data_IF_880136439310
#
_entry.id   IF_880136439310
#
_cell.length_a   1.000
_cell.length_b   1.000
_cell.length_c   1.000
_cell.angle_alpha   90.00
_cell.angle_beta   90.00
_cell.angle_gamma   90.00
#
_symmetry.space_group_name_H-M   'P 1'
#
loop_
_entity.id
_entity.type
_entity.pdbx_description
1 polymer ?
#
# COMPACT_ATOMS: atom_id res chain seq x y z
N UNK A 1 -30.17 30.42 -22.92
CA UNK A 1 -29.68 30.84 -23.99
C UNK A 1 -27.92 30.11 -23.57
N UNK A 2 -27.56 30.85 -22.23
CA UNK A 2 -26.13 29.99 -22.03
C UNK A 2 -25.76 28.81 -22.46
N UNK A 3 -26.87 27.71 -22.13
CA UNK A 3 -26.27 26.18 -22.33
C UNK A 3 -26.66 25.94 -23.56
N UNK A 4 -27.55 26.68 -24.33
CA UNK A 4 -27.74 26.68 -25.98
C UNK A 4 -25.98 27.30 -26.27
N UNK A 5 -25.12 28.14 -25.88
CA UNK A 5 -24.05 28.79 -26.43
C UNK A 5 -23.40 27.78 -26.18
N UNK A 6 -22.83 27.18 -24.91
CA UNK A 6 -21.84 25.81 -24.84
C UNK A 6 -22.26 25.08 -25.74
N UNK A 7 -23.47 24.71 -25.90
CA UNK A 7 -23.24 23.13 -26.69
C UNK A 7 -23.31 23.44 -28.05
N UNK A 8 -23.18 24.70 -28.96
CA UNK A 8 -22.69 25.01 -30.18
C UNK A 8 -21.20 25.26 -30.43
N UNK A 9 -20.45 26.15 -29.07
CA UNK A 9 -19.31 26.14 -29.49
C UNK A 9 -18.45 24.52 -29.16
N UNK A 10 -19.57 24.01 -28.27
CA UNK A 10 -18.53 22.38 -28.64
C UNK A 10 -18.56 21.59 -29.88
N UNK A 11 -19.85 22.37 -30.05
CA UNK A 11 -19.83 21.43 -31.65
C UNK A 11 -18.67 21.80 -32.79
N UNK A 12 -17.88 23.13 -32.72
CA UNK A 12 -17.19 23.35 -33.06
C UNK A 12 -16.20 23.37 -32.41
N UNK A 13 -15.55 22.74 -31.42
CA UNK A 13 -14.17 22.36 -30.63
C UNK A 13 -14.03 23.26 -29.59
N UNK A 14 -14.32 24.55 -29.52
CA UNK A 14 -14.20 25.31 -28.43
C UNK A 14 -14.99 24.82 -26.52
N UNK A 15 -14.42 25.35 -25.72
CA UNK A 15 -15.32 25.43 -24.89
C UNK A 15 -15.41 26.71 -23.92
N UNK A 16 -16.46 27.41 -23.21
CA UNK A 16 -16.76 28.24 -23.12
C UNK A 16 -17.13 28.29 -21.78
N UNK A 17 -16.03 29.24 -20.61
CA UNK A 17 -15.67 28.71 -19.49
C UNK A 17 -16.08 29.98 -18.96
N UNK A 18 -17.20 30.47 -17.75
CA UNK A 18 -17.63 31.76 -17.17
C UNK A 18 -16.31 31.74 -16.54
N UNK A 19 -15.33 32.91 -16.45
CA UNK A 19 -14.00 33.48 -15.76
C UNK A 19 -14.62 33.77 -14.24
N UNK A 20 -15.93 34.63 -14.24
CA UNK A 20 -16.09 35.04 -13.17
C UNK A 20 -16.90 34.41 -12.12
N UNK A 21 -17.46 33.04 -12.48
CA UNK A 21 -18.12 31.87 -11.41
C UNK A 21 -17.64 30.80 -11.09
N UNK A 22 -15.74 30.64 -11.32
CA UNK A 22 -15.23 29.43 -10.96
C UNK A 22 -15.98 29.45 -9.32
N UNK A 23 -16.60 28.79 -9.00
CA UNK A 23 -15.65 28.40 -7.51
C UNK A 23 -15.30 27.24 -7.04
N UNK A 24 -14.26 27.59 -6.38
CA UNK A 24 -13.47 26.91 -6.04
C UNK A 24 -13.66 26.51 -4.40
N UNK A 25 -14.02 25.42 -3.72
CA UNK A 25 -14.41 24.88 -2.60
C UNK A 25 -12.94 26.03 -1.08
N UNK A 26 -12.20 25.57 -2.09
CA UNK A 26 -11.11 25.83 -1.34
C UNK A 26 -10.74 27.54 -1.33
N UNK A 27 -11.34 28.48 -2.07
CA UNK A 27 -11.37 29.52 -1.57
C UNK A 27 -12.24 30.18 -0.44
N UNK A 28 -13.45 29.73 -0.59
CA UNK A 28 -14.35 29.75 0.65
C UNK A 28 -14.58 29.49 1.94
N UNK A 29 -13.76 28.37 2.16
CA UNK A 29 -13.79 27.57 3.28
C UNK A 29 -12.41 27.28 3.88
N UNK A 30 -11.81 27.62 4.94
CA UNK A 30 -10.59 26.67 5.23
C UNK A 30 -11.08 25.43 5.17
N UNK A 31 -10.64 24.57 4.06
CA UNK A 31 -10.35 23.08 4.13
C UNK A 31 -9.42 22.33 5.45
N UNK A 32 -10.46 22.11 6.35
CA UNK A 32 -9.86 21.66 7.19
C UNK A 32 -9.96 20.80 7.03
N UNK A 33 -8.23 19.38 7.36
CA UNK A 33 -8.07 18.47 6.96
C UNK A 33 -8.82 17.00 6.21
N UNK A 34 -9.95 17.54 6.02
CA UNK A 34 -10.63 16.22 5.19
C UNK A 34 -11.51 16.25 4.06
N UNK A 35 -10.64 16.41 3.10
CA UNK A 35 -11.63 16.42 1.65
C UNK A 35 -12.09 15.39 1.69
N UNK A 36 -12.15 14.25 2.39
CA UNK A 36 -13.48 13.13 2.20
C UNK A 36 -13.68 12.36 3.68
N UNK A 37 -15.02 12.97 4.05
CA UNK A 37 -15.30 12.38 5.11
C UNK A 37 -16.54 11.22 4.91
N UNK A 38 -16.50 10.20 5.65
CA UNK A 38 -17.27 8.57 5.29
C UNK A 38 -18.69 8.99 5.71
N UNK A 39 -19.59 8.51 4.39
CA UNK A 39 -20.69 8.65 4.87
C UNK A 39 -21.39 10.25 4.23
N UNK A 40 -19.82 10.44 3.69
CA UNK A 40 -20.36 12.29 3.59
C UNK A 40 -19.91 12.29 2.16
N UNK A 41 -20.37 13.82 1.42
CA UNK A 41 -20.01 14.33 0.14
C UNK A 41 -18.35 14.68 0.14
N UNK A 42 -17.37 14.20 -0.97
CA UNK A 42 -16.25 14.21 -0.94
C UNK A 42 -16.33 15.79 -1.95
N UNK A 43 -15.28 16.33 -1.75
CA UNK A 43 -15.00 17.39 -2.87
C UNK A 43 -13.48 16.83 -3.35
N UNK A 44 -13.59 16.93 -4.91
CA UNK A 44 -12.27 16.89 -5.35
C UNK A 44 -12.27 17.80 -6.31
N UNK A 45 -10.91 18.46 -6.33
CA UNK A 45 -10.81 19.78 -6.95
C UNK A 45 -9.85 19.00 -8.36
N UNK A 46 -10.09 19.43 -9.39
CA UNK A 46 -11.52 20.05 -10.03
C UNK A 46 -12.39 19.30 -10.65
N UNK A 47 -12.84 18.34 -9.73
CA UNK A 47 -14.01 17.66 -10.32
C UNK A 47 -15.11 17.79 -9.71
N UNK A 48 -15.17 18.57 -8.78
CA UNK A 48 -16.34 19.05 -8.08
C UNK A 48 -16.69 17.90 -7.11
N UNK A 49 -17.88 17.30 -6.60
CA UNK A 49 -18.39 16.50 -5.16
C UNK A 49 -18.47 14.87 -6.19
N UNK A 50 -18.25 14.25 -5.08
CA UNK A 50 -18.46 12.83 -4.81
C UNK A 50 -18.95 12.59 -3.81
N UNK A 51 -20.12 11.73 -3.97
CA UNK A 51 -20.54 10.82 -3.35
C UNK A 51 -19.55 9.34 -2.94
N UNK A 52 -19.41 9.31 -1.74
CA UNK A 52 -18.70 7.98 -1.56
C UNK A 52 -19.47 6.57 -1.47
N UNK A 53 -18.99 5.90 -2.52
CA UNK A 53 -19.87 4.76 -2.51
C UNK A 53 -19.16 3.58 -2.11
N UNK A 54 -17.74 3.54 -2.42
CA UNK A 54 -17.05 2.38 -2.04
C UNK A 54 -16.61 2.58 -0.29
N UNK A 55 -17.51 2.49 0.83
CA UNK A 55 -16.98 2.28 1.96
C UNK A 55 -16.06 1.35 2.66
N UNK A 56 -15.02 1.61 3.21
CA UNK A 56 -14.40 0.59 3.93
C UNK A 56 -14.51 -0.08 5.30
N UNK A 57 -15.23 -1.42 5.44
CA UNK A 57 -15.70 -1.64 6.89
C UNK A 57 -14.22 -2.37 7.77
N UNK A 58 -14.05 -2.79 6.96
CA UNK A 58 -12.72 -3.64 7.19
C UNK A 58 -11.54 -4.12 6.78
N UNK A 59 -10.22 -3.91 7.91
CA UNK A 59 -8.72 -4.07 6.59
C UNK A 59 -8.04 -5.18 7.28
N UNK A 60 -7.80 -6.37 6.99
CA UNK A 60 -7.33 -7.14 7.28
C UNK A 60 -5.38 -7.12 6.68
N UNK A 61 -4.68 -6.57 7.48
CA UNK A 61 -3.20 -6.50 7.17
C UNK A 61 -2.38 -7.92 7.94
N UNK A 62 -1.29 -8.22 6.61
CA UNK A 62 -0.66 -9.20 6.78
C UNK A 62 0.71 -8.90 6.37
N UNK A 63 1.38 -9.07 7.55
CA UNK A 63 2.99 -8.84 8.00
C UNK A 63 4.21 -9.90 7.65
N UNK A 64 5.10 -10.67 6.74
CA UNK A 64 6.29 -11.14 6.71
C UNK A 64 6.74 -10.47 7.41
N UNK A 65 7.34 -11.22 7.69
CA UNK A 65 8.47 -11.26 8.91
C UNK A 65 9.63 -12.19 9.05
N UNK A 66 11.06 -12.20 8.76
CA UNK A 66 11.81 -12.81 9.02
C UNK A 66 13.18 -12.26 9.98
N UNK A 67 13.60 -12.01 11.31
CA UNK A 67 14.58 -11.63 11.97
C UNK A 67 16.07 -11.83 11.86
N UNK A 68 15.91 -13.21 10.73
CA UNK A 68 17.53 -13.56 10.89
C UNK A 68 18.16 -13.33 9.35
N UNK A 69 17.11 -13.03 8.34
CA UNK A 69 18.08 -13.15 6.78
C UNK A 69 18.82 -11.77 6.91
N UNK A 70 19.81 -12.15 6.45
CA UNK A 70 20.45 -11.58 5.64
C UNK A 70 20.08 -10.43 4.43
N UNK A 71 20.65 -9.35 3.85
CA UNK A 71 20.15 -9.17 2.36
C UNK A 71 20.44 -10.21 1.44
N UNK A 72 19.52 -10.57 0.44
CA UNK A 72 19.80 -11.29 -0.34
C UNK A 72 20.53 -11.08 -1.64
N UNK A 73 20.75 -10.07 -1.89
CA UNK A 73 22.11 -9.70 -3.12
C UNK A 73 23.30 -9.44 -1.51
N UNK A 74 24.00 -9.95 -1.89
CA UNK A 74 25.39 -9.61 -0.92
C UNK A 74 25.95 -8.44 -1.72
N UNK A 75 25.74 -8.06 -2.94
CA UNK A 75 26.23 -6.40 -2.86
C UNK A 75 25.62 -4.82 -2.19
N UNK A 76 24.66 -5.47 -1.92
CA UNK A 76 23.56 -4.70 -1.13
C UNK A 76 23.78 -4.38 0.29
N UNK A 77 24.35 -4.00 0.94
CA UNK A 77 24.17 -2.98 2.17
C UNK A 77 22.82 -2.31 2.84
N UNK A 78 22.23 -3.32 4.29
CA UNK A 78 21.20 -2.49 4.82
C UNK A 78 21.47 -1.18 4.79
N UNK A 79 20.62 0.12 4.71
CA UNK A 79 20.57 1.29 4.72
C UNK A 79 21.53 1.55 5.53
N UNK A 80 20.97 1.27 7.52
CA UNK A 80 21.24 1.33 8.74
C UNK A 80 22.33 -0.30 8.83
N UNK A 81 23.98 -0.03 9.33
CA UNK A 81 24.42 -0.81 9.84
C UNK A 81 23.88 -1.43 11.04
N UNK A 82 22.33 -2.06 10.98
CA UNK A 82 21.78 -2.38 11.91
C UNK A 82 21.19 -4.23 12.21
N UNK A 83 21.15 -5.01 12.97
CA UNK A 83 21.11 -6.35 12.73
C UNK A 83 19.38 -6.34 11.97
N UNK A 84 19.50 -7.15 11.26
CA UNK A 84 17.31 -7.12 11.03
C UNK A 84 16.73 -7.01 11.90
N UNK A 85 16.33 -7.45 13.35
CA UNK A 85 15.54 -7.66 14.14
C UNK A 85 15.09 -6.28 14.07
N UNK A 86 16.43 -5.03 14.11
CA UNK A 86 16.17 -3.60 14.52
C UNK A 86 15.15 -3.01 13.31
N UNK A 87 15.34 -3.74 12.31
CA UNK A 87 14.35 -3.45 11.01
C UNK A 87 12.60 -3.84 11.36
N UNK A 88 12.77 -5.17 12.17
CA UNK A 88 11.13 -5.67 11.96
C UNK A 88 10.47 -4.90 13.14
N UNK A 89 11.12 -4.13 14.63
CA UNK A 89 10.62 -3.66 15.11
C UNK A 89 10.32 -2.47 14.93
N UNK A 90 11.19 -1.64 14.13
CA UNK A 90 10.59 -0.30 13.84
C UNK A 90 9.66 0.02 12.90
N UNK A 91 9.61 -1.32 11.47
CA UNK A 91 8.46 -2.09 10.68
C UNK A 91 7.34 -1.83 11.87
N UNK A 92 6.84 -3.23 12.36
CA UNK A 92 6.20 -2.86 13.29
C UNK A 92 5.71 -1.68 14.15
N UNK A 93 6.59 -1.26 15.19
CA UNK A 93 6.11 0.59 15.86
C UNK A 93 5.70 1.22 14.59
N UNK A 94 6.13 1.78 13.66
CA UNK A 94 5.35 2.52 12.88
C UNK A 94 4.04 2.21 12.62
N UNK A 95 3.40 0.53 11.90
CA UNK A 95 2.68 0.22 11.23
C UNK A 95 1.61 0.45 12.68
N UNK A 96 2.06 0.00 14.09
CA UNK A 96 0.86 0.69 15.02
C UNK A 96 0.49 1.54 15.68
N UNK A 97 1.49 2.26 15.55
CA UNK A 97 1.20 4.23 15.50
C UNK A 97 0.04 4.66 14.32
N UNK A 98 0.36 4.01 13.12
CA UNK A 98 -0.54 4.46 12.11
C UNK A 98 -2.07 3.77 12.10
N UNK A 99 -2.26 2.41 12.90
CA UNK A 99 -3.32 1.83 12.87
C UNK A 99 -3.69 2.53 14.45
N UNK A 100 -3.74 2.98 15.06
CA UNK A 100 -3.91 4.22 16.41
C UNK A 100 -4.83 5.02 15.69
N UNK A 101 -3.56 6.17 15.03
CA UNK A 101 -4.30 6.88 14.25
C UNK A 101 -5.33 6.45 13.36
N UNK A 102 -5.27 6.14 12.82
CA UNK A 102 -6.98 5.45 11.99
C UNK A 102 -8.22 5.41 12.57
N UNK A 103 -7.52 4.57 13.29
CA UNK A 103 -8.39 3.93 14.53
C UNK A 103 -9.88 4.67 15.24
N UNK A 104 -8.21 6.34 15.69
CA UNK A 104 -9.17 7.39 15.70
C UNK A 104 -10.40 8.13 15.45
N UNK A 105 -9.82 8.04 13.87
CA UNK A 105 -10.35 8.74 13.08
C UNK A 105 -11.74 7.69 12.41
N UNK A 106 -11.35 6.36 12.17
CA UNK A 106 -12.20 5.52 11.72
C UNK A 106 -12.95 4.76 12.33
N UNK A 107 -13.70 5.10 13.76
CA UNK A 107 -13.80 4.00 14.81
C UNK A 107 -14.95 2.90 14.60
N UNK A 108 -15.14 3.13 13.44
CA UNK A 108 -16.39 1.90 12.65
C UNK A 108 -15.06 0.76 12.02
N UNK A 109 -13.99 1.12 12.01
CA UNK A 109 -12.94 0.53 11.28
C UNK A 109 -12.53 -0.84 11.83
N UNK A 110 -12.75 -2.28 11.68
CA UNK A 110 -12.18 -3.26 11.96
C UNK A 110 -11.11 -3.38 11.60
N UNK A 111 -9.69 -3.28 12.01
CA UNK A 111 -8.39 -3.23 12.17
C UNK A 111 -7.68 -5.28 12.34
N UNK A 112 -7.83 -6.01 11.49
CA UNK A 112 -7.24 -7.51 12.02
C UNK A 112 -5.57 -7.33 11.41
N UNK A 113 -4.35 -7.72 12.46
CA UNK A 113 -3.09 -7.76 11.68
C UNK A 113 -2.70 -9.00 12.34
N UNK A 114 -2.02 -9.82 10.85
CA UNK A 114 -1.80 -11.28 11.00
C UNK A 114 -0.26 -10.77 10.59
N UNK A 115 0.79 -11.41 11.73
CA UNK A 115 2.33 -11.48 11.32
C UNK A 115 2.42 -12.79 11.04
N UNK A 116 2.86 -13.22 9.73
CA UNK A 116 3.71 -14.50 9.12
C UNK A 116 5.23 -14.58 10.08
N UNK A 117 5.59 -15.22 10.90
CA UNK A 117 7.00 -15.74 11.08
C UNK A 117 7.66 -16.90 10.70
N UNK A 118 8.96 -16.34 9.52
CA UNK A 118 9.94 -17.08 9.38
C UNK A 118 10.92 -17.95 9.87
N UNK A 119 10.43 -18.30 10.82
CA UNK A 119 11.90 -19.08 12.10
C UNK A 119 12.41 -18.01 12.49
N UNK A 120 11.92 -16.70 12.71
CA UNK A 120 12.85 -15.87 13.88
C UNK A 120 13.22 -16.52 15.39
N UNK A 121 14.33 -16.17 15.63
CA UNK A 121 14.93 -16.69 17.08
C UNK A 121 14.12 -16.31 17.76
N UNK A 122 13.76 -17.34 18.96
CA UNK A 122 13.34 -17.10 20.40
C UNK A 122 13.23 -15.92 21.05
N UNK A 123 14.47 -15.80 21.00
CA UNK A 123 14.89 -13.71 21.91
C UNK A 123 14.45 -13.17 21.46
N UNK A 124 14.67 -13.35 19.11
CA UNK A 124 13.79 -11.85 18.57
C UNK A 124 12.10 -12.12 18.67
N UNK A 125 12.25 -12.99 18.60
CA UNK A 125 10.19 -13.07 18.57
C UNK A 125 9.52 -13.31 19.99
N UNK A 126 10.50 -13.12 21.09
CA UNK A 126 9.98 -12.80 22.42
C UNK A 126 9.90 -10.96 22.61
N UNK A 127 10.89 -10.39 21.79
CA UNK A 127 10.93 -9.20 21.89
C UNK A 127 9.22 -8.60 21.25
N UNK A 128 9.56 -9.29 19.80
CA UNK A 128 8.61 -8.85 18.90
C UNK A 128 6.64 -9.39 19.78
N UNK A 129 6.92 -9.84 20.78
CA UNK A 129 5.51 -10.45 21.00
C UNK A 129 5.20 -9.17 22.17
N UNK A 130 6.12 -8.82 23.19
CA UNK A 130 6.37 -7.89 24.01
C UNK A 130 5.90 -6.33 23.30
N UNK A 131 6.26 -5.85 22.30
CA UNK A 131 6.04 -5.15 21.41
C UNK A 131 4.24 -4.86 21.21
N UNK A 132 3.77 -6.06 20.83
CA UNK A 132 2.53 -6.00 20.15
C UNK A 132 1.46 -6.53 21.37
N UNK A 133 1.73 -7.00 22.26
CA UNK A 133 1.12 -7.30 23.53
C UNK A 133 -0.38 -6.67 23.69
N UNK A 134 -0.69 -5.46 23.44
CA UNK A 134 -1.77 -4.73 23.55
C UNK A 134 -2.59 -4.41 22.07
N UNK A 135 -1.80 -4.83 21.58
CA UNK A 135 -2.28 -4.81 20.28
C UNK A 135 -3.45 -5.93 19.41
N UNK A 136 -3.97 -5.44 18.46
CA UNK A 136 -4.90 -6.43 17.65
C UNK A 136 -3.91 -7.31 16.92
N UNK A 137 -2.75 -8.21 16.98
CA UNK A 137 -1.98 -8.80 15.96
C UNK A 137 -1.84 -10.50 16.55
N UNK A 138 -2.08 -11.24 15.71
CA UNK A 138 -2.09 -12.52 15.67
C UNK A 138 -0.29 -12.97 15.05
N UNK A 139 0.50 -13.51 15.89
CA UNK A 139 1.82 -14.52 15.17
C UNK A 139 1.27 -16.08 14.72
N UNK A 140 1.74 -16.26 13.35
CA UNK A 140 1.64 -17.57 12.82
C UNK A 140 3.07 -17.79 12.07
N UNK A 141 2.87 -19.41 12.39
CA UNK A 141 4.45 -19.24 11.84
C UNK A 141 4.24 -20.16 10.87
N UNK A 142 5.77 -19.63 9.55
CA UNK A 142 5.15 -20.28 7.79
C UNK A 142 5.39 -21.81 7.75
N UNK A 143 4.10 -21.88 7.65
CA UNK A 143 4.10 -23.92 7.16
C UNK A 143 4.91 -24.02 5.82
N UNK A 144 6.61 -24.40 6.44
CA UNK A 144 7.29 -24.79 5.52
C UNK A 144 6.51 -26.03 4.95
N UNK A 145 6.33 -27.09 5.29
CA UNK A 145 6.19 -28.50 5.06
C UNK A 145 4.94 -28.32 3.74
N UNK A 146 3.82 -27.22 4.29
CA UNK A 146 2.78 -27.37 3.49
C UNK A 146 3.09 -27.12 2.08
N UNK A 147 4.05 -26.36 1.68
CA UNK A 147 4.62 -25.40 0.72
C UNK A 147 5.41 -25.88 0.10
N UNK A 148 6.33 -27.02 0.16
CA UNK A 148 7.66 -28.37 -0.15
C UNK A 148 6.86 -28.82 -1.48
N UNK A 149 5.49 -29.30 -1.51
CA UNK A 149 5.07 -29.89 -2.58
C UNK A 149 4.31 -28.98 -3.56
N UNK A 150 4.07 -27.43 -3.38
CA UNK A 150 3.57 -26.76 -4.09
C UNK A 150 4.80 -25.75 -4.80
N UNK A 151 5.64 -25.35 -4.46
CA UNK A 151 6.90 -24.54 -4.51
C UNK A 151 7.78 -25.29 -5.54
N UNK A 152 8.28 -24.88 -6.83
CA UNK A 152 9.03 -26.03 -7.34
C UNK A 152 10.67 -26.06 -6.61
N UNK A 153 11.24 -26.28 -6.63
CA UNK A 153 12.50 -26.81 -6.06
C UNK A 153 13.62 -25.06 -6.53
N UNK A 154 13.69 -24.55 -5.53
CA UNK A 154 14.61 -23.26 -5.29
C UNK A 154 16.15 -23.42 -5.24
N UNK A 155 17.00 -22.45 -5.92
CA UNK A 155 18.41 -22.35 -5.52
C UNK A 155 18.76 -22.52 -4.05
N UNK A 156 18.07 -21.79 -3.49
CA UNK A 156 18.45 -21.57 -2.05
C UNK A 156 17.08 -21.51 -1.10
N UNK A 157 17.69 -21.71 0.43
CA UNK A 157 16.02 -21.75 1.07
C UNK A 157 15.69 -20.58 1.75
N UNK A 158 16.55 -19.22 1.47
CA UNK A 158 15.48 -17.81 1.46
C UNK A 158 14.78 -17.58 0.13
N UNK A 159 14.88 -18.27 -0.90
CA UNK A 159 14.07 -18.03 -2.09
C UNK A 159 12.78 -18.66 -1.43
N UNK A 160 12.80 -20.24 -1.01
CA UNK A 160 11.83 -20.78 -0.96
C UNK A 160 11.37 -20.24 0.03
N UNK A 161 11.66 -19.81 1.35
CA UNK A 161 10.86 -19.29 2.58
C UNK A 161 9.99 -17.55 1.84
N UNK A 162 10.64 -16.84 1.26
CA UNK A 162 10.05 -15.67 0.46
C UNK A 162 8.70 -15.98 -0.43
N UNK A 163 8.64 -17.55 -1.39
CA UNK A 163 7.72 -17.49 -2.29
C UNK A 163 6.68 -18.21 -1.02
N UNK A 164 7.14 -19.25 -0.26
CA UNK A 164 6.25 -19.58 0.79
C UNK A 164 5.33 -18.83 1.61
N UNK A 165 6.15 -17.51 2.15
CA UNK A 165 5.04 -16.88 3.33
C UNK A 165 4.78 -15.77 2.38
N UNK A 166 5.02 -15.68 1.22
CA UNK A 166 4.13 -14.70 -0.11
C UNK A 166 3.03 -15.49 -0.04
N UNK A 167 3.19 -17.04 -0.57
CA UNK A 167 1.29 -17.82 -1.19
C UNK A 167 0.84 -17.97 0.15
N UNK A 168 1.10 -18.28 1.79
CA UNK A 168 0.84 -17.82 2.92
C UNK A 168 -0.30 -16.95 2.87
N UNK A 169 0.92 -15.85 3.00
CA UNK A 169 0.19 -14.47 2.78
C UNK A 169 -1.38 -14.23 2.67
N UNK A 170 -1.17 -14.46 1.08
CA UNK A 170 -2.20 -14.58 -0.22
C UNK A 170 -3.23 -15.43 0.40
N UNK A 171 -2.88 -16.40 0.73
CA UNK A 171 -4.15 -17.31 1.28
C UNK A 171 -4.97 -16.95 2.53
N UNK A 172 -4.44 -15.88 3.66
CA UNK A 172 -4.88 -15.78 4.87
C UNK A 172 -5.84 -14.98 4.27
N UNK A 173 -4.89 -13.49 3.40
CA UNK A 173 -6.24 -12.98 2.50
C UNK A 173 -7.07 -13.41 1.72
N UNK A 174 -6.90 -14.69 1.73
CA UNK A 174 -8.03 -15.18 0.47
C UNK A 174 -9.05 -15.48 1.35
N UNK A 175 -8.90 -16.04 2.45
CA UNK A 175 -9.66 -16.84 3.43
C UNK A 175 -10.72 -15.87 4.79
N UNK A 176 -9.33 -15.02 5.22
CA UNK A 176 -9.85 -14.00 6.09
C UNK A 176 -10.29 -12.60 6.01
N UNK A 177 -9.84 -12.20 4.69
CA UNK A 177 -10.19 -11.25 4.17
C UNK A 177 -11.68 -10.69 3.85
N UNK A 178 -12.01 -9.67 4.23
CA UNK A 178 -13.57 -9.11 4.03
C UNK A 178 -13.83 -8.18 2.86
N UNK A 179 -13.43 -6.58 3.59
CA UNK A 179 -12.98 -5.53 2.77
C UNK A 179 -11.71 -5.26 1.44
N UNK A 180 -11.02 -5.25 2.52
CA UNK A 180 -9.29 -4.87 2.30
C UNK A 180 -8.40 -5.83 2.91
N UNK A 181 -7.20 -5.83 2.11
CA UNK A 181 -5.97 -6.63 2.80
C UNK A 181 -4.99 -5.94 2.44
N UNK A 182 -3.97 -5.72 3.28
CA UNK A 182 -3.00 -4.94 2.76
C UNK A 182 -1.60 -5.75 3.43
N UNK A 183 -0.79 -6.44 2.22
CA UNK A 183 0.29 -7.19 2.54
C UNK A 183 1.48 -6.42 2.50
N UNK A 184 2.15 -6.50 3.71
CA UNK A 184 3.45 -5.88 4.06
C UNK A 184 4.61 -6.35 4.14
N UNK A 185 5.59 -6.56 4.18
CA UNK A 185 7.22 -6.44 4.28
C UNK A 185 7.83 -6.06 5.30
N UNK A 186 9.11 -6.61 6.58
CA UNK A 186 9.21 -6.07 7.12
C UNK A 186 10.71 -4.96 7.29
N UNK A 187 10.92 -4.57 6.29
CA UNK A 187 11.59 -3.90 6.21
C UNK A 187 11.39 -2.51 5.54
N UNK A 188 9.90 -2.31 5.87
CA UNK A 188 9.06 -1.08 5.73
C UNK A 188 9.04 -0.40 6.46
N UNK A 189 9.43 1.17 6.56
CA UNK A 189 8.47 1.95 8.15
C UNK A 189 7.66 2.45 7.09
N UNK A 190 6.33 3.04 8.16
CA UNK A 190 5.22 3.89 7.78
C UNK A 190 5.32 4.96 8.50
N UNK A 191 4.78 5.89 7.53
CA UNK A 191 4.19 7.44 8.18
C UNK A 191 2.99 7.12 9.25
N UNK A 192 2.92 7.51 10.20
CA UNK A 192 1.98 7.62 10.93
C UNK A 192 0.35 7.90 10.47
N UNK A 193 0.68 8.08 9.18
CA UNK A 193 -0.89 8.99 8.80
C UNK A 193 -0.88 7.98 7.73
N UNK A 194 -0.29 7.13 7.34
CA UNK A 194 -0.30 6.21 6.24
C UNK A 194 -1.60 5.27 5.92
N UNK A 195 -2.31 4.53 6.80
CA UNK A 195 -3.45 3.77 7.41
C UNK A 195 -4.05 4.73 6.79
N UNK A 196 -4.79 6.11 7.77
CA UNK A 196 -5.69 7.02 7.22
C UNK A 196 -5.48 7.39 5.77
N UNK A 197 -4.66 8.01 5.00
CA UNK A 197 -4.64 8.12 3.94
C UNK A 197 -4.60 7.29 3.26
N UNK A 198 -4.30 5.77 2.96
CA UNK A 198 -4.36 5.04 2.60
C UNK A 198 -6.43 4.75 2.12
N UNK A 199 -6.94 4.63 3.27
CA UNK A 199 -8.31 4.52 3.69
C UNK A 199 -8.94 5.42 2.97
N UNK A 200 -8.76 6.76 3.28
CA UNK A 200 -9.80 7.79 2.71
C UNK A 200 -9.64 7.98 1.71
N UNK A 201 -8.46 7.72 0.87
CA UNK A 201 -7.97 7.96 -0.77
C UNK A 201 -8.81 7.32 -1.39
N UNK A 202 -8.57 5.47 -0.91
CA UNK A 202 -9.23 4.62 -1.43
C UNK A 202 -10.78 4.60 -1.72
N UNK A 203 -11.68 5.17 -0.12
CA UNK A 203 -12.95 5.22 -0.34
C UNK A 203 -13.26 6.51 -1.84
N UNK A 204 -12.18 7.52 -1.57
CA UNK A 204 -12.85 8.40 -2.61
C UNK A 204 -12.58 7.96 -3.80
N UNK A 205 -11.28 7.90 -3.93
CA UNK A 205 -10.74 7.56 -5.75
C UNK A 205 -11.64 6.30 -6.62
N UNK A 206 -12.12 5.50 -5.62
CA UNK A 206 -12.60 4.12 -5.75
C UNK A 206 -14.10 4.56 -6.27
N UNK A 207 -14.65 5.21 -5.60
CA UNK A 207 -16.23 5.82 -5.65
C UNK A 207 -16.09 6.85 -6.36
N UNK A 208 -15.08 7.43 -6.89
CA UNK A 208 -14.87 8.48 -8.04
C UNK A 208 -15.14 7.24 -9.58
N UNK A 209 -13.87 6.45 -9.41
CA UNK A 209 -13.72 5.77 -10.78
C UNK A 209 -14.94 4.23 -10.76
N UNK A 210 -15.78 4.45 -9.63
CA UNK A 210 -16.32 3.26 -9.28
C UNK A 210 -15.91 1.69 -10.01
N UNK A 211 -14.79 1.65 -9.32
CA UNK A 211 -13.75 0.66 -9.43
C UNK A 211 -12.61 0.12 -8.35
N UNK A 212 -12.36 -0.90 -7.88
CA UNK A 212 -11.91 -0.73 -6.72
C UNK A 212 -10.03 -0.67 -7.27
N UNK A 213 -9.39 -0.45 -6.17
CA UNK A 213 -7.87 -0.41 -6.35
C UNK A 213 -6.88 -0.99 -5.86
N UNK A 214 -5.86 -1.40 -6.37
CA UNK A 214 -4.63 -1.67 -5.57
C UNK A 214 -3.39 -1.01 -5.57
N UNK A 215 -3.64 -0.79 -4.50
CA UNK A 215 -2.77 0.54 -3.74
C UNK A 215 -0.93 0.25 -3.14
N UNK A 216 -0.06 0.98 -3.79
CA UNK A 216 1.27 0.99 -3.65
C UNK A 216 1.41 1.92 -2.77
N UNK A 217 1.92 1.68 -0.95
CA UNK A 217 2.08 3.21 -0.09
C UNK A 217 3.18 3.87 -0.36
N UNK A 218 3.74 3.30 -1.16
CA UNK A 218 5.53 3.14 -1.69
C UNK A 218 6.21 4.31 -2.85
N UNK A 219 6.07 5.73 -2.81
CA UNK A 219 6.49 6.57 -3.83
C UNK A 219 8.08 5.68 -4.41
N UNK A 220 7.91 5.02 -5.45
CA UNK A 220 9.59 4.32 -5.74
C UNK A 220 10.38 5.44 -7.00
N UNK A 221 11.88 5.03 -6.27
CA UNK A 221 12.93 6.14 -6.97
C UNK A 221 12.14 5.80 -8.61
N UNK A 222 12.23 4.93 -9.35
CA UNK A 222 12.21 4.41 -10.43
C UNK A 222 11.43 5.23 -11.47
N UNK A 223 9.76 5.45 -10.26
CA UNK A 223 8.86 6.21 -11.14
C UNK A 223 9.18 7.39 -12.16
N UNK A 224 11.06 7.90 -11.18
CA UNK A 224 11.30 9.40 -11.75
C UNK A 224 12.10 8.80 -12.78
N UNK A 225 12.55 7.86 -13.21
CA UNK A 225 13.71 7.37 -14.27
C UNK A 225 13.06 7.00 -15.58
N UNK A 226 11.75 6.86 -15.71
CA UNK A 226 11.43 6.44 -17.08
C UNK A 226 10.12 7.33 -17.22
N UNK A 227 9.94 7.38 -18.47
CA UNK A 227 8.81 8.57 -19.17
C UNK A 227 7.77 7.62 -19.18
N UNK A 228 6.87 7.41 -18.30
CA UNK A 228 5.60 6.45 -18.38
C UNK A 228 4.65 7.74 -18.29
N UNK A 229 3.40 7.04 -19.23
CA UNK A 229 1.86 7.83 -18.81
C UNK A 229 1.30 7.42 -17.32
N UNK A 230 1.35 8.67 -16.80
CA UNK A 230 0.86 8.41 -15.39
C UNK A 230 -0.67 9.47 -15.05
N UNK A 231 -1.61 8.85 -15.13
CA UNK A 231 -2.63 10.00 -14.37
C UNK A 231 -2.45 10.38 -12.51
N UNK A 232 -2.78 11.78 -12.60
CA UNK A 232 -2.75 12.48 -11.06
C UNK A 232 -4.32 12.30 -10.57
N UNK A 233 -4.38 11.99 -9.53
CA UNK A 233 -5.76 11.66 -8.92
C UNK A 233 -5.51 11.82 -7.31
N UNK A 234 -6.49 13.05 -7.26
CA UNK A 234 -6.41 13.62 -5.54
C UNK A 234 -6.74 12.62 -4.41
N UNK A 235 -6.01 12.25 -3.71
CA UNK A 235 -6.45 11.85 -2.38
C UNK A 235 -7.24 12.62 -1.14
N UNK A 236 -6.69 12.21 0.08
CA UNK A 236 -7.26 13.23 1.02
C UNK A 236 -6.51 14.16 1.08
N UNK A 237 -5.41 14.23 1.84
CA UNK A 237 -4.27 15.00 2.21
C UNK A 237 -3.08 15.19 0.76
N UNK A 238 -2.94 13.71 -0.55
CA UNK A 238 -1.77 13.99 -1.40
C UNK A 238 -2.39 13.61 -2.56
N UNK A 239 -1.43 13.88 -3.26
CA UNK A 239 -2.00 13.11 -4.62
C UNK A 239 -1.58 11.88 -4.81
N UNK A 240 -2.32 11.59 -5.45
CA UNK A 240 -1.70 9.92 -6.10
C UNK A 240 -1.38 10.14 -7.75
N UNK A 241 -0.60 8.96 -8.08
CA UNK A 241 -0.81 8.54 -9.31
C UNK A 241 -0.46 6.80 -9.85
N UNK A 242 -1.24 7.05 -11.16
CA UNK A 242 -1.23 5.41 -11.97
C UNK A 242 -0.15 5.17 -11.70
N UNK A 243 0.24 3.84 -11.30
CA UNK A 243 1.60 3.05 -11.72
C UNK A 243 1.57 1.59 -12.19
N UNK A 244 2.12 1.18 -12.85
CA UNK A 244 2.18 -0.36 -13.51
C UNK A 244 3.12 -0.96 -13.06
N UNK A 245 3.61 -0.89 -11.96
CA UNK A 245 4.75 -1.99 -11.35
C UNK A 245 4.80 -1.61 -9.55
N UNK A 246 4.96 -2.61 -9.10
CA UNK A 246 5.50 -2.68 -7.34
C UNK A 246 5.81 -3.44 -7.14
N UNK A 247 6.08 -3.77 -6.00
CA UNK A 247 7.17 -4.53 -4.89
C UNK A 247 5.86 -5.60 -3.88
N UNK A 248 5.79 -6.99 -3.39
CA UNK A 248 4.98 -7.18 -3.06
C UNK A 248 4.22 -6.40 -1.34
N UNK A 249 4.77 -5.41 -1.19
CA UNK A 249 4.00 -4.33 -0.27
C UNK A 249 2.81 -3.55 -1.13
N UNK A 250 1.85 -4.47 -0.96
CA UNK A 250 0.35 -3.60 -1.49
C UNK A 250 -0.52 -4.19 -0.86
N UNK A 251 -1.87 -2.99 -0.91
CA UNK A 251 -3.17 -3.34 -0.65
C UNK A 251 -3.96 -3.33 -1.73
N UNK A 252 -5.13 -4.37 -1.77
CA UNK A 252 -6.43 -4.38 -2.64
C UNK A 252 -7.32 -4.84 -1.65
N UNK A 253 -8.48 -4.59 -2.50
CA UNK A 253 -9.80 -5.30 -2.19
C UNK A 253 -10.03 -6.87 -2.09
N UNK A 254 -10.84 -7.67 -1.81
CA UNK A 254 -10.89 -8.58 -1.28
C UNK A 254 -11.46 -9.72 -2.91
N UNK A 255 -12.05 -8.16 -3.52
CA UNK A 255 -13.07 -8.96 -4.90
C UNK A 255 -11.61 -9.23 -5.89
N UNK A 256 -10.91 -8.09 -6.12
CA UNK A 256 -9.55 -8.14 -6.51
C UNK A 256 -8.85 -9.17 -6.94
N UNK A 257 -8.58 -9.94 -5.04
CA UNK A 257 -8.17 -10.59 -4.87
C UNK A 257 -8.26 -12.12 -5.43
N UNK A 258 -9.19 -12.59 -5.25
CA UNK A 258 -10.14 -13.29 -5.89
C UNK A 258 -10.37 -13.38 -7.15
N UNK A 259 -10.44 -12.40 -7.88
CA UNK A 259 -10.60 -12.23 -9.31
C UNK A 259 -9.13 -12.33 -10.13
N UNK A 260 -8.11 -12.55 -9.49
CA UNK A 260 -6.79 -12.48 -9.59
C UNK A 260 -5.97 -13.46 -9.04
N UNK A 261 -6.48 -14.48 -8.39
CA UNK A 261 -5.85 -15.29 -7.37
C UNK A 261 -4.67 -16.33 -8.32
N UNK A 262 -5.04 -16.53 -9.62
CA UNK A 262 -4.43 -17.36 -10.19
C UNK A 262 -3.50 -16.48 -10.82
N UNK A 263 -2.86 -15.04 -10.87
CA UNK A 263 -1.94 -14.27 -11.10
C UNK A 263 -0.90 -14.08 -9.63
N UNK A 264 -1.45 -14.33 -8.56
CA UNK A 264 -1.22 -13.98 -7.36
C UNK A 264 -0.62 -15.43 -6.90
N UNK A 265 -0.86 -16.27 -7.45
CA UNK A 265 -0.50 -18.16 -6.95
C UNK A 265 0.69 -18.27 -7.89
N UNK A 266 0.23 -18.13 -8.98
CA UNK A 266 1.96 -18.36 -10.07
C UNK A 266 3.44 -17.42 -9.84
N UNK A 267 3.08 -15.93 -8.90
CA UNK A 267 3.66 -15.52 -8.28
C UNK A 267 4.81 -15.98 -7.44
N UNK A 268 4.37 -17.11 -6.67
CA UNK A 268 4.33 -17.54 -5.31
C UNK A 268 5.09 -19.19 -5.39
N UNK A 269 4.83 -19.73 -6.75
CA UNK A 269 5.33 -21.17 -6.85
C UNK A 269 6.59 -21.69 -7.39
N UNK A 270 6.94 -20.07 -8.44
CA UNK A 270 8.23 -20.22 -9.12
C UNK A 270 8.89 -19.06 -9.40
N UNK A 271 9.53 -18.84 -8.99
CA UNK A 271 10.66 -17.79 -9.08
C UNK A 271 10.91 -17.12 -10.71
N UNK A 272 10.18 -15.96 -10.92
CA UNK A 272 10.58 -15.06 -12.26
C UNK A 272 11.38 -13.77 -12.27
N UNK A 273 12.11 -13.31 -12.92
CA UNK A 273 12.74 -12.10 -12.96
C UNK A 273 12.13 -11.06 -14.50
N UNK A 274 11.16 -9.91 -13.86
CA UNK A 274 11.44 -9.53 -12.54
C UNK A 274 10.30 -11.07 -11.64
N UNK A 275 10.52 -10.30 -10.48
CA UNK A 275 9.89 -11.19 -9.60
C UNK A 275 8.26 -11.04 -9.48
N UNK A 276 7.99 -9.91 -9.73
CA UNK A 276 6.38 -9.57 -9.74
C UNK A 276 5.86 -9.89 -11.05
N UNK A 277 6.32 -9.86 -11.63
CA UNK A 277 5.76 -9.98 -13.21
C UNK A 277 4.30 -10.48 -13.05
N UNK A 278 3.76 -11.76 -12.64
CA UNK A 278 2.40 -11.99 -12.58
C UNK A 278 1.58 -11.00 -11.71
N UNK A 279 2.13 -10.21 -10.52
CA UNK A 279 1.29 -9.15 -9.97
C UNK A 279 1.32 -7.84 -11.06
N UNK A 280 2.26 -7.37 -11.69
CA UNK A 280 2.65 -6.27 -12.47
C UNK A 280 1.39 -6.70 -13.71
N UNK A 281 1.07 -8.41 -14.26
CA UNK A 281 0.07 -8.30 -15.09
C UNK A 281 -0.98 -7.76 -14.54
N UNK A 282 -1.34 -7.75 -13.74
CA UNK A 282 -2.79 -7.52 -13.06
C UNK A 282 -2.95 -5.93 -13.36
N UNK A 283 -1.72 -5.23 -13.23
CA UNK A 283 -2.00 -3.42 -13.49
C UNK A 283 -2.48 -3.45 -14.82
N UNK A 284 -2.35 -3.99 -15.51
CA UNK A 284 -2.75 -3.68 -17.24
C UNK A 284 -4.48 -3.77 -17.54
N UNK A 285 -5.21 -4.48 -16.37
CA UNK A 285 -6.57 -4.24 -16.51
C UNK A 285 -6.99 -3.35 -15.49
N UNK A 286 -6.53 -3.61 -14.42
CA UNK A 286 -6.69 -3.15 -12.73
C UNK A 286 -6.21 -1.33 -12.65
N UNK A 287 -6.54 -0.87 -11.80
CA UNK A 287 -5.49 0.68 -11.62
C UNK A 287 -4.85 0.52 -10.39
N UNK A 288 -3.72 0.92 -10.36
CA UNK A 288 -2.97 0.60 -9.32
C UNK A 288 -2.36 2.31 -9.10
N UNK A 289 -2.27 2.46 -7.67
CA UNK A 289 -1.87 3.73 -7.52
C UNK A 289 -1.05 3.96 -6.43
N UNK A 290 0.04 4.73 -6.31
CA UNK A 290 1.20 5.21 -5.37
C UNK A 290 0.66 6.47 -5.13
N UNK A 291 1.40 6.83 -3.84
CA UNK A 291 1.02 8.89 -3.48
C UNK A 291 2.38 9.34 -3.39
N UNK A 292 2.50 10.80 -3.86
CA UNK A 292 2.69 11.78 -3.95
C UNK A 292 3.04 12.73 -3.07
N UNK A 293 3.81 12.62 -1.73
CA UNK A 293 4.61 11.78 -1.65
C UNK A 293 4.77 10.50 -0.67
N UNK A 294 5.36 9.40 -0.64
CA UNK A 294 5.60 7.83 -0.07
C UNK A 294 5.07 8.17 1.22
N UNK A 295 3.78 7.31 1.45
CA UNK A 295 3.47 6.99 2.92
C UNK A 295 4.16 5.73 3.29
N UNK A 296 5.22 4.91 2.78
CA UNK A 296 5.93 4.23 3.46
C UNK A 296 7.28 3.99 2.81
N UNK A 297 7.96 4.00 3.65
CA UNK A 297 10.17 3.50 2.96
C UNK A 297 10.53 2.37 2.83
N UNK A 298 10.57 1.74 1.83
CA UNK A 298 11.37 0.95 1.80
C UNK A 298 12.97 0.55 2.07
N UNK A 299 13.27 -0.04 3.21
CA UNK A 299 14.41 0.24 4.07
C UNK A 299 15.74 -0.89 2.95
N UNK A 300 15.77 -0.19 1.58
CA UNK A 300 16.85 -1.38 1.19
C UNK A 300 18.19 -0.50 1.12
N UNK A 301 19.21 -0.67 -0.22
CA UNK A 301 19.95 0.20 -0.09
C UNK A 301 19.40 1.90 -0.81
N UNK A 302 20.24 2.61 -0.84
CA UNK A 302 20.00 3.84 -1.25
C UNK A 302 19.94 4.43 -2.89
N UNK A 303 20.57 3.16 -3.38
CA UNK A 303 21.03 2.97 -5.00
C UNK A 303 19.97 1.90 -5.32
N UNK A 304 19.03 1.57 -4.75
CA UNK A 304 18.11 0.75 -5.16
C UNK A 304 16.95 1.36 -5.65
N UNK A 305 16.24 0.96 -7.01
CA UNK A 305 15.03 1.54 -7.65
C UNK A 305 13.90 1.64 -7.16
N UNK A 306 13.56 0.69 -6.22
CA UNK A 306 12.81 1.01 -5.27
C UNK A 306 13.19 0.66 -4.15
N UNK A 307 14.23 1.62 -3.47
CA UNK A 307 14.57 2.03 -2.32
C UNK A 307 13.78 3.19 -1.63
N UNK A 308 14.89 4.09 -1.18
CA UNK A 308 14.17 5.38 -0.63
C UNK A 308 13.12 6.25 -1.79
N UNK A 309 12.33 6.73 -1.31
CA UNK A 309 11.46 7.52 -1.87
C UNK A 309 12.57 8.97 -1.62
N UNK A 310 12.29 9.80 -3.23
CA UNK A 310 12.70 11.03 -2.96
C UNK A 310 11.73 12.00 -1.78
N UNK A 311 13.12 13.16 -1.63
CA UNK A 311 12.46 14.32 -0.65
C UNK A 311 12.04 13.74 0.37
N UNK A 312 12.74 12.59 1.01
CA UNK A 312 12.31 12.00 2.69
C UNK A 312 13.24 12.00 3.34
N UNK A 313 13.03 12.76 4.50
CA UNK A 313 14.09 12.49 5.85
C UNK A 313 13.80 10.72 6.25
N UNK A 314 14.47 10.14 6.00
CA UNK A 314 14.60 8.57 6.42
C UNK A 314 15.54 8.58 7.62
N UNK A 315 15.96 9.55 7.79
CA UNK A 315 17.15 8.51 9.37
C UNK A 315 15.70 9.58 10.73
N UNK A 316 15.65 10.51 10.25
CA UNK A 316 14.10 11.07 11.25
C UNK A 316 13.19 9.90 11.12
N UNK A 317 12.71 8.81 10.35
CA UNK A 317 11.65 8.35 10.22
C UNK A 317 11.88 7.18 11.02
N UNK A 318 13.64 6.45 10.80
CA UNK A 318 14.06 5.45 11.50
C UNK A 318 13.98 5.95 12.73
N UNK A 319 14.86 6.77 13.87
CA UNK A 319 14.72 7.12 14.88
C UNK A 319 13.14 7.55 15.86
N UNK A 320 12.66 7.83 14.91
CA UNK A 320 11.21 7.94 15.70
C UNK A 320 10.32 6.89 15.59
N UNK A 321 11.02 5.79 15.41
CA UNK A 321 10.10 4.06 15.21
C UNK A 321 11.33 3.08 15.85
N UNK A 322 12.03 3.97 17.34
CA UNK A 322 12.77 2.83 18.18
C UNK A 322 12.12 2.31 18.36
#
# INVERSE_FOLDING_TARGET
MKKIFIKIARLFGYEIIDQNNFVSPSLNKELNDDLSIINERSIVLPLGNVDITKKVRSLLIILRMNTEVEIWDQKKKRLFEQPKIEYSIRSINSLIKSIKLCKNKYSHLSINTVVIDDNSKKENLDKIKDLIQNENFEIISLDHEKYKSIIKKQKSAETFSNLASLLQSFEIGKNQGDDLIFFIEDDYIHYETMLEEMISSYERIASQLKKDLIMCPSDYPYLYMNNEKTNILIGSKRHWRTINKTLCTFMLSKDLLNKYWENLYKTCIDRHDPFEKYINEIYLSEVCISPLKSLSLHLTNINSSYGLSPFIDYKKIWETNK
#
